data_IF_167347168415
#
_entry.id   IF_167347168415
#
_cell.length_a   1.000
_cell.length_b   1.000
_cell.length_c   1.000
_cell.angle_alpha   90.00
_cell.angle_beta   90.00
_cell.angle_gamma   90.00
#
_symmetry.space_group_name_H-M   'P 1'
#
loop_
_entity.id
_entity.type
_entity.pdbx_description
1 polymer ?
#
# COMPACT_ATOMS: atom_id res chain seq x y z
N UNK A 1 -28.58 -19.69 -6.98
CA UNK A 1 -27.22 -19.41 -6.95
C UNK A 1 -26.44 -19.12 -7.68
N UNK A 2 -25.58 -18.05 -8.25
CA UNK A 2 -25.01 -18.81 -9.53
C UNK A 2 -23.31 -18.20 -9.07
N UNK A 3 -22.33 -19.10 -9.07
CA UNK A 3 -20.64 -18.71 -8.43
C UNK A 3 -20.37 -17.34 -9.36
N UNK A 4 -19.76 -17.25 -7.82
CA UNK A 4 -18.69 -15.84 -8.33
C UNK A 4 -17.30 -15.91 -8.22
N UNK A 5 -16.52 -15.25 -9.47
CA UNK A 5 -15.13 -15.51 -8.93
C UNK A 5 -14.61 -14.03 -9.36
N UNK A 6 -13.13 -14.04 -8.11
CA UNK A 6 -12.73 -12.69 -8.24
C UNK A 6 -11.80 -12.30 -9.32
N UNK A 7 -11.80 -11.57 -10.16
CA UNK A 7 -11.02 -11.10 -11.35
C UNK A 7 -10.17 -9.88 -11.44
N UNK A 8 -9.24 -9.88 -11.01
CA UNK A 8 -8.40 -8.15 -11.35
C UNK A 8 -7.94 -8.03 -12.62
N UNK A 9 -7.97 -7.51 -12.89
CA UNK A 9 -7.68 -6.70 -14.18
C UNK A 9 -6.41 -6.38 -14.22
N UNK A 10 -5.22 -6.47 -15.08
CA UNK A 10 -4.01 -6.17 -14.58
C UNK A 10 -3.62 -4.52 -14.85
N UNK A 11 -4.57 -4.13 -15.92
CA UNK A 11 -4.33 -2.51 -15.92
C UNK A 11 -4.56 -1.82 -14.14
N UNK A 12 -5.89 -2.84 -13.29
CA UNK A 12 -5.77 -2.32 -11.49
C UNK A 12 -4.42 -2.70 -10.97
N UNK A 13 -3.69 -3.59 -11.12
CA UNK A 13 -2.43 -3.80 -10.70
C UNK A 13 -1.02 -2.73 -11.14
N UNK A 14 -1.23 -2.43 -12.50
CA UNK A 14 -0.49 -1.50 -12.92
C UNK A 14 -0.61 -0.24 -12.55
N UNK A 15 -2.33 0.38 -12.06
CA UNK A 15 -2.25 1.87 -11.57
C UNK A 15 -1.96 1.80 -9.94
N UNK A 16 -2.01 0.59 -8.93
CA UNK A 16 -2.00 0.37 -8.16
C UNK A 16 0.23 0.35 -7.89
N UNK A 17 0.88 -0.14 -8.57
CA UNK A 17 2.19 0.02 -8.52
C UNK A 17 2.44 1.59 -9.19
N UNK A 18 2.10 2.12 -9.95
CA UNK A 18 2.41 3.38 -10.40
C UNK A 18 1.86 4.55 -9.12
N UNK A 19 0.62 4.29 -8.85
CA UNK A 19 0.65 5.17 -7.27
C UNK A 19 1.19 5.08 -6.14
N UNK A 20 1.93 3.63 -6.08
CA UNK A 20 2.43 3.24 -4.55
C UNK A 20 4.20 3.91 -5.22
N UNK A 21 4.72 3.94 -6.18
CA UNK A 21 5.71 4.21 -6.67
C UNK A 21 6.01 5.96 -6.01
N UNK A 22 5.03 6.45 -6.76
CA UNK A 22 4.45 8.12 -6.77
C UNK A 22 4.11 8.56 -5.92
N UNK A 23 4.17 8.30 -4.65
CA UNK A 23 3.33 8.16 -3.09
C UNK A 23 4.36 9.40 -2.73
N UNK A 24 3.82 10.53 -1.82
CA UNK A 24 4.29 11.56 -1.02
C UNK A 24 3.99 11.09 0.51
N UNK A 25 5.01 11.12 1.61
CA UNK A 25 4.71 10.61 2.54
C UNK A 25 4.64 11.80 3.51
N UNK A 26 3.24 12.21 3.85
CA UNK A 26 3.56 13.57 4.99
C UNK A 26 4.59 13.57 6.17
N UNK A 27 5.12 14.32 6.75
CA UNK A 27 5.91 14.48 7.96
C UNK A 27 5.62 14.05 9.44
N UNK A 28 5.83 13.48 10.07
CA UNK A 28 5.26 12.80 11.65
C UNK A 28 6.08 13.83 12.39
N UNK A 29 5.11 13.85 13.64
CA UNK A 29 5.84 14.44 15.11
C UNK A 29 6.44 13.46 15.40
N UNK A 30 7.92 14.35 15.94
CA UNK A 30 8.77 13.53 16.28
C UNK A 30 8.74 12.70 17.68
N UNK A 31 8.68 11.24 17.88
CA UNK A 31 8.51 10.38 18.68
C UNK A 31 7.18 10.17 19.27
N UNK A 32 5.97 10.49 18.07
CA UNK A 32 4.96 10.36 18.59
C UNK A 32 4.30 9.05 18.48
N UNK A 33 5.28 7.97 18.00
CA UNK A 33 4.96 7.06 17.22
C UNK A 33 3.38 7.00 16.85
N UNK A 34 2.38 6.00 17.00
CA UNK A 34 1.31 5.75 17.10
C UNK A 34 -0.03 6.75 17.69
N UNK A 35 0.57 7.54 18.39
CA UNK A 35 -0.49 8.47 19.02
C UNK A 35 -1.94 9.36 18.66
N UNK A 36 -0.97 9.40 17.19
CA UNK A 36 -2.13 10.50 16.03
C UNK A 36 -2.05 9.53 15.06
N UNK A 37 -2.50 7.88 14.79
CA UNK A 37 -2.68 7.09 14.08
C UNK A 37 -1.48 6.65 13.21
N UNK A 38 -1.40 5.46 12.13
CA UNK A 38 -0.17 5.17 11.69
C UNK A 38 1.08 5.80 11.39
N UNK A 39 2.34 4.98 12.53
CA UNK A 39 3.33 5.61 12.17
C UNK A 39 4.29 5.68 10.98
N UNK A 40 4.86 6.41 10.78
CA UNK A 40 5.26 6.82 9.33
C UNK A 40 6.27 5.64 9.16
N UNK A 41 7.03 5.47 9.83
CA UNK A 41 8.36 4.31 9.52
C UNK A 41 7.96 3.19 9.34
N UNK A 42 6.70 2.17 10.11
CA UNK A 42 5.62 1.37 10.20
C UNK A 42 4.73 1.77 8.56
N UNK A 43 4.50 2.82 7.96
CA UNK A 43 3.56 2.60 6.62
C UNK A 43 4.74 2.69 5.10
N UNK A 44 5.86 3.19 5.54
CA UNK A 44 6.90 3.27 4.83
C UNK A 44 7.82 1.48 4.74
N UNK A 45 7.75 0.96 5.51
CA UNK A 45 8.20 -0.42 5.59
C UNK A 45 7.24 -1.41 4.56
N UNK A 46 5.48 -1.15 4.99
CA UNK A 46 4.03 -1.50 4.36
C UNK A 46 4.62 -1.33 2.93
N UNK A 47 4.56 -0.57 2.49
CA UNK A 47 4.41 -0.05 1.15
C UNK A 47 5.88 -0.50 0.39
N UNK A 48 7.01 -0.71 1.19
CA UNK A 48 7.41 -0.99 0.55
C UNK A 48 7.33 -2.85 0.27
N UNK A 49 7.17 -3.26 0.81
CA UNK A 49 6.33 -4.60 0.66
C UNK A 49 5.27 -4.73 -0.49
N UNK A 50 4.48 -3.94 -0.58
CA UNK A 50 3.59 -4.32 -1.37
C UNK A 50 4.32 -3.62 -2.71
N UNK A 51 4.94 -3.02 -2.84
CA UNK A 51 6.04 -3.06 -3.91
C UNK A 51 6.94 -3.57 -4.89
N UNK A 52 7.54 -4.42 -4.24
CA UNK A 52 8.59 -5.42 -4.30
C UNK A 52 8.78 -6.85 -3.78
N UNK A 53 7.33 -7.02 -2.78
CA UNK A 53 7.89 -8.72 -2.01
C UNK A 53 6.31 -9.43 -2.63
N UNK A 54 4.99 -8.12 -1.87
CA UNK A 54 3.67 -8.82 -2.46
C UNK A 54 3.22 -9.78 -4.04
N UNK A 55 3.06 -10.58 -4.24
CA UNK A 55 2.32 -11.05 -5.10
C UNK A 55 0.72 -10.66 -5.12
N UNK A 56 0.25 -10.03 -6.35
CA UNK A 56 -0.97 -9.61 -6.35
C UNK A 56 -2.02 -10.60 -7.04
N UNK A 57 -1.22 -11.78 -7.50
CA UNK A 57 -2.02 -12.84 -8.72
C UNK A 57 -2.17 -14.02 -7.88
#
# INVERSE_FOLDING_TARGET
MRPFAIHVEAAVLEDIQLRLNNRRFPDQIKNSGWDYGTGKAYLEELVEYWKSEYDWR
#
